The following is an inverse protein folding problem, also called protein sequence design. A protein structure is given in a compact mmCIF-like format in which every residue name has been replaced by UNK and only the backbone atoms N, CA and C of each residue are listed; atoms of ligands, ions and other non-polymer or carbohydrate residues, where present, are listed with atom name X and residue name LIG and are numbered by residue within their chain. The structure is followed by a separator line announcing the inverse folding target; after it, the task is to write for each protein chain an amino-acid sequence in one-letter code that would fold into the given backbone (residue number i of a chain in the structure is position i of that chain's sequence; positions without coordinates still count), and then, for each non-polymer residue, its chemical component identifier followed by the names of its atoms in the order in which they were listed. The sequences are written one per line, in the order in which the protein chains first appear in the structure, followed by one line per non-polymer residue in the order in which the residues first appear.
data_IF_054284792468
#
_entry.id   IF_054284792468
#
_cell.length_a   1.000
_cell.length_b   1.000
_cell.length_c   1.000
_cell.angle_alpha   90.00
_cell.angle_beta   90.00
_cell.angle_gamma   90.00
#
_symmetry.space_group_name_H-M   'P 1'
#
loop_
_entity.id
_entity.type
_entity.pdbx_description
1 polymer ?
#
# COMPACT_ATOMS: atom_id res chain seq x y z
N UNK A 1 12.28 8.53 -37.59
CA UNK A 1 11.75 9.39 -36.20
C UNK A 1 12.69 10.05 -35.38
N UNK A 2 13.09 11.12 -34.94
CA UNK A 2 13.68 10.95 -33.94
C UNK A 2 12.62 10.86 -32.30
N UNK A 3 12.51 10.06 -32.03
CA UNK A 3 12.05 9.61 -30.53
C UNK A 3 12.44 10.55 -29.41
N UNK A 4 11.73 12.14 -29.69
CA UNK A 4 11.45 13.12 -28.83
C UNK A 4 11.34 12.21 -27.28
N UNK A 5 12.36 12.18 -26.43
CA UNK A 5 12.44 12.25 -25.40
C UNK A 5 11.12 13.03 -24.31
N UNK A 6 9.95 12.49 -23.68
CA UNK A 6 9.01 13.40 -23.44
C UNK A 6 9.04 12.94 -21.32
N UNK A 7 8.83 14.19 -20.98
CA UNK A 7 8.55 14.75 -19.71
C UNK A 7 7.24 14.35 -19.36
N UNK A 8 7.32 13.26 -18.14
CA UNK A 8 5.83 13.16 -17.53
C UNK A 8 5.59 13.50 -16.34
N UNK A 9 4.60 13.45 -16.20
CA UNK A 9 4.27 14.47 -14.31
C UNK A 9 2.67 13.67 -13.97
N UNK A 10 3.10 13.28 -13.03
CA UNK A 10 2.11 12.23 -12.10
C UNK A 10 1.85 13.59 -11.25
N UNK A 11 0.56 13.22 -11.00
CA UNK A 11 -0.02 14.34 -9.71
C UNK A 11 -1.04 13.19 -9.33
N UNK A 12 -1.36 13.45 -7.67
CA UNK A 12 -2.25 12.73 -7.44
C UNK A 12 -2.37 12.60 -5.80
N UNK A 13 -2.63 11.62 -5.39
CA UNK A 13 -2.78 11.12 -3.72
C UNK A 13 -1.27 10.00 -3.41
N UNK A 14 -0.20 11.04 -2.96
CA UNK A 14 0.88 10.17 -2.12
C UNK A 14 0.42 9.21 -1.03
N UNK A 15 1.15 8.27 -0.69
CA UNK A 15 0.28 6.75 0.63
C UNK A 15 1.87 6.08 0.66
N UNK A 16 1.61 6.21 2.03
CA UNK A 16 2.60 5.11 2.47
C UNK A 16 2.06 3.82 2.46
N UNK A 17 2.42 3.00 1.82
CA UNK A 17 2.12 1.40 2.11
C UNK A 17 2.73 0.95 3.08
N UNK A 18 2.41 0.19 4.22
CA UNK A 18 2.92 -0.10 5.31
C UNK A 18 2.67 -1.80 5.28
N UNK A 19 3.89 -2.54 4.66
CA UNK A 19 3.91 -3.62 4.69
C UNK A 19 4.00 -4.92 6.01
N UNK A 20 3.56 -5.84 6.42
CA UNK A 20 3.72 -6.18 7.96
C UNK A 20 3.70 -7.51 7.16
N UNK A 21 5.09 -8.68 7.21
CA UNK A 21 5.13 -9.72 7.40
C UNK A 21 4.91 -9.89 8.55
N UNK A 22 3.84 -10.76 8.61
CA UNK A 22 3.69 -11.95 9.82
C UNK A 22 3.48 -13.44 9.52
N UNK A 23 3.86 -14.12 10.94
CA UNK A 23 3.88 -15.54 10.96
C UNK A 23 2.70 -16.01 11.96
N UNK A 24 1.46 -16.76 11.64
CA UNK A 24 0.72 -17.20 13.04
C UNK A 24 1.48 -18.18 13.92
N UNK A 25 1.36 -17.65 15.00
CA UNK A 25 1.98 -18.57 16.28
C UNK A 25 0.81 -19.26 16.81
N UNK A 26 0.91 -20.46 16.66
CA UNK A 26 0.16 -21.50 17.67
C UNK A 26 0.56 -21.14 18.98
N UNK A 27 -0.35 -20.31 19.95
CA UNK A 27 -0.50 -20.53 21.37
C UNK A 27 -0.64 -22.16 21.83
N UNK A 28 0.40 -21.83 22.69
CA UNK A 28 0.43 -23.07 23.83
C UNK A 28 -0.78 -23.04 24.56
N UNK A 29 -1.43 -24.24 24.85
CA UNK A 29 -2.59 -24.69 25.16
C UNK A 29 -3.29 -23.61 26.44
N UNK A 30 -2.18 -23.56 27.10
CA UNK A 30 -2.55 -22.91 28.56
C UNK A 30 -2.48 -20.99 28.40
N UNK A 31 -2.42 -20.75 27.22
CA UNK A 31 -2.45 -19.12 26.52
C UNK A 31 -3.81 -19.17 25.83
N UNK A 32 -4.48 -19.76 25.32
CA UNK A 32 -5.79 -19.69 25.01
C UNK A 32 -6.55 -18.75 25.16
N UNK A 33 -6.08 -17.42 25.44
CA UNK A 33 -7.33 -16.63 25.93
C UNK A 33 -8.88 -16.84 25.63
N UNK A 34 -8.75 -16.68 24.10
CA UNK A 34 -10.27 -17.38 23.75
C UNK A 34 -9.85 -18.38 22.73
N UNK A 35 -10.67 -18.98 22.25
CA UNK A 35 -10.89 -20.00 20.80
C UNK A 35 -10.79 -18.98 19.47
N UNK A 36 -10.42 -18.38 19.50
CA UNK A 36 -10.77 -17.04 17.92
C UNK A 36 -9.64 -16.26 17.79
N UNK A 37 -8.89 -15.91 18.73
CA UNK A 37 -7.58 -15.26 18.63
C UNK A 37 -6.35 -15.86 18.44
N UNK A 38 -5.86 -15.06 17.01
CA UNK A 38 -4.77 -15.03 16.31
C UNK A 38 -3.53 -14.54 16.64
N UNK A 39 -2.64 -15.14 17.38
CA UNK A 39 -1.07 -14.64 17.90
C UNK A 39 -0.62 -14.20 16.57
N UNK A 40 0.06 -13.41 16.35
CA UNK A 40 0.80 -13.04 15.00
C UNK A 40 2.21 -12.95 15.26
N UNK A 41 3.12 -13.80 14.95
CA UNK A 41 4.70 -13.14 14.96
C UNK A 41 5.21 -11.84 13.90
N UNK A 42 5.19 -10.65 14.21
CA UNK A 42 5.35 -9.87 13.33
C UNK A 42 7.32 -10.46 12.59
N UNK A 43 7.58 -10.51 11.81
CA UNK A 43 8.96 -11.27 10.95
C UNK A 43 9.83 -10.06 10.64
N UNK A 44 9.24 -9.36 9.68
CA UNK A 44 9.41 -8.01 9.17
C UNK A 44 8.47 -6.77 8.68
N UNK A 45 8.73 -5.66 8.98
CA UNK A 45 8.19 -4.68 8.56
C UNK A 45 8.58 -3.93 7.10
N UNK A 46 8.02 -3.11 6.00
CA UNK A 46 8.49 -2.32 4.97
C UNK A 46 6.93 -1.61 4.34
N UNK A 47 8.27 -0.60 4.44
CA UNK A 47 7.47 0.88 3.91
C UNK A 47 7.81 1.17 2.57
N UNK A 48 6.72 1.11 1.95
CA UNK A 48 7.25 1.61 0.06
C UNK A 48 6.18 2.77 0.14
N UNK A 49 6.62 3.55 -0.74
CA UNK A 49 5.96 4.85 -1.37
C UNK A 49 4.08 4.27 -2.64
N UNK A 50 3.15 4.48 -2.02
CA UNK A 50 2.32 4.26 -2.72
C UNK A 50 1.25 5.38 -3.88
N UNK A 51 0.18 5.03 -3.87
CA UNK A 51 -0.46 5.63 -4.76
C UNK A 51 0.00 6.20 -6.07
N UNK A 52 0.07 7.86 -6.31
CA UNK A 52 0.59 8.27 -7.16
C UNK A 52 2.21 7.82 -7.44
N UNK A 53 2.88 7.81 -6.34
CA UNK A 53 4.17 7.54 -6.36
C UNK A 53 4.16 6.04 -7.16
N UNK A 54 3.34 4.91 -7.45
CA UNK A 54 3.69 3.77 -8.18
C UNK A 54 4.08 3.95 -9.25
N UNK A 55 2.79 4.76 -10.26
CA UNK A 55 2.50 5.02 -11.46
C UNK A 55 3.90 5.80 -11.45
N UNK A 56 4.69 6.68 -11.14
CA UNK A 56 5.81 7.39 -11.34
C UNK A 56 6.86 6.56 -11.13
N UNK A 57 6.98 5.66 -10.18
CA UNK A 57 7.77 4.49 -10.46
C UNK A 57 7.84 3.86 -11.64
N UNK A 58 6.92 3.58 -12.12
CA UNK A 58 6.72 2.71 -13.38
C UNK A 58 7.32 3.29 -14.73
N UNK A 59 6.81 4.41 -14.69
CA UNK A 59 7.03 5.82 -15.93
C UNK A 59 8.47 6.23 -15.68
N UNK A 60 8.95 6.25 -14.70
CA UNK A 60 10.50 6.54 -14.52
C UNK A 60 11.30 5.44 -15.13
N UNK A 61 10.71 4.17 -15.04
CA UNK A 61 11.56 2.74 -15.90
C UNK A 61 11.72 2.75 -16.82
N UNK A 62 10.21 2.77 -17.68
CA UNK A 62 9.34 3.06 -18.86
C UNK A 62 9.89 3.89 -19.94
N UNK A 63 9.97 5.12 -19.85
CA UNK A 63 9.90 6.57 -19.92
C UNK A 63 11.36 6.67 -20.37
N UNK A 64 11.86 7.38 -21.00
CA UNK A 64 13.31 7.65 -21.77
C UNK A 64 13.48 9.08 -21.32
N UNK A 65 12.70 9.74 -21.09
CA UNK A 65 12.52 11.40 -20.78
C UNK A 65 12.41 11.62 -19.12
N UNK A 66 11.90 12.35 -18.64
CA UNK A 66 12.29 12.55 -17.00
C UNK A 66 10.83 12.48 -16.79
N UNK A 67 10.77 12.04 -15.16
CA UNK A 67 9.53 11.56 -14.81
C UNK A 67 9.53 12.94 -13.42
N UNK A 68 8.38 13.18 -13.20
CA UNK A 68 7.58 14.15 -12.37
C UNK A 68 6.95 13.53 -11.03
N UNK A 69 7.10 13.99 -9.74
CA UNK A 69 5.64 13.32 -8.97
C UNK A 69 5.46 14.64 -8.27
N UNK A 70 4.19 15.02 -8.13
CA UNK A 70 3.63 15.87 -7.28
C UNK A 70 2.62 15.53 -6.64
N UNK A 71 2.41 16.17 -5.22
CA UNK A 71 1.38 15.60 -4.59
C UNK A 71 1.32 16.24 -2.68
N UNK A 72 0.17 16.20 -2.35
CA UNK A 72 0.30 16.62 -0.69
C UNK A 72 1.14 15.24 0.20
N UNK A 73 2.08 15.80 1.24
CA UNK A 73 2.57 15.32 1.75
C UNK A 73 2.41 15.83 3.55
N UNK A 74 1.88 14.54 4.24
CA UNK A 74 1.90 14.54 5.56
C UNK A 74 2.97 14.09 6.29
N UNK A 75 2.95 14.17 7.98
CA UNK A 75 4.13 13.87 8.63
C UNK A 75 4.38 12.17 8.94
N UNK A 76 5.13 11.90 8.53
CA UNK A 76 5.16 10.19 8.62
C UNK A 76 5.73 9.97 9.91
N UNK A 77 6.03 9.07 10.82
CA UNK A 77 6.43 9.18 11.94
C UNK A 77 7.91 8.35 11.80
N UNK A 78 8.36 7.73 10.65
CA UNK A 78 9.99 7.15 10.56
C UNK A 78 10.75 7.47 9.74
N UNK A 79 10.34 7.81 8.34
CA UNK A 79 11.32 8.50 7.46
C UNK A 79 10.38 9.21 6.94
N UNK A 80 10.82 10.75 5.85
CA UNK A 80 10.41 11.16 5.13
C UNK A 80 10.04 10.73 3.77
N UNK A 81 8.49 11.16 3.25
CA UNK A 81 8.15 10.70 1.79
C UNK A 81 9.41 10.21 0.75
N UNK A 82 10.07 11.40 0.62
CA UNK A 82 11.02 11.49 -0.44
C UNK A 82 11.77 9.83 0.26
N UNK A 83 12.73 10.15 1.23
CA UNK A 83 13.08 9.11 1.56
C UNK A 83 12.74 7.64 1.65
N UNK A 84 11.38 7.40 1.98
CA UNK A 84 10.62 6.50 1.62
C UNK A 84 10.73 5.76 -0.15
N UNK A 85 10.15 7.16 -0.97
CA UNK A 85 10.45 6.98 -2.15
C UNK A 85 11.47 6.48 -3.07
N UNK A 86 12.51 7.53 -2.26
CA UNK A 86 14.18 6.57 -3.00
C UNK A 86 14.13 4.83 -2.50
N UNK A 87 13.98 4.88 -1.46
CA UNK A 87 14.25 2.98 -0.62
C UNK A 87 13.18 2.45 -1.40
N UNK A 88 12.17 2.57 -2.10
CA UNK A 88 10.89 2.06 -2.75
C UNK A 88 11.85 2.14 -4.94
N UNK A 89 12.20 3.02 -5.70
CA UNK A 89 12.87 3.21 -6.31
C UNK A 89 14.47 2.37 -6.59
N UNK A 90 14.60 2.56 -5.04
CA UNK A 90 15.77 1.61 -5.45
C UNK A 90 15.73 -0.16 -5.27
N UNK A 91 14.50 -0.28 -4.58
CA UNK A 91 13.65 -2.03 -4.23
C UNK A 91 13.52 -2.58 -5.80
N UNK A 92 12.97 -1.71 -6.80
CA UNK A 92 12.67 -1.78 -8.10
C UNK A 92 13.84 -1.96 -8.81
N UNK A 93 14.95 -1.41 -8.34
CA UNK A 93 15.96 -1.69 -9.31
C UNK A 93 15.96 -0.95 -10.25
N UNK A 94 15.26 0.60 -9.95
CA UNK A 94 15.30 1.70 -10.99
C UNK A 94 16.63 2.90 -11.02
N UNK A 95 17.04 2.60 -11.93
CA UNK A 95 18.49 3.78 -12.11
C UNK A 95 17.83 5.21 -12.34
N UNK A 96 16.72 5.17 -12.62
CA UNK A 96 16.26 6.70 -12.76
C UNK A 96 15.69 7.34 -11.92
N UNK A 97 15.76 8.65 -11.39
CA UNK A 97 15.73 9.57 -10.31
C UNK A 97 13.87 9.99 -10.98
N UNK A 98 13.05 10.23 -9.85
CA UNK A 98 11.93 10.57 -9.92
C UNK A 98 12.35 12.02 -9.29
N UNK A 99 11.53 13.12 -10.26
CA UNK A 99 11.69 14.51 -9.55
C UNK A 99 10.41 14.92 -9.18
N UNK A 100 10.61 14.89 -7.39
CA UNK A 100 9.42 15.08 -6.42
C UNK A 100 9.34 16.08 -5.76
N UNK A 101 8.26 16.50 -5.64
CA UNK A 101 7.27 17.99 -5.04
C UNK A 101 6.81 17.85 -4.34
N UNK A 102 6.93 17.68 -3.24
CA UNK A 102 5.87 17.41 -2.12
C UNK A 102 5.47 18.51 -1.36
N UNK A 103 4.48 18.88 -1.24
CA UNK A 103 3.74 19.95 -0.73
C UNK A 103 2.87 19.80 0.88
N UNK A 104 3.79 20.23 1.62
CA UNK A 104 3.52 19.73 2.65
C UNK A 104 2.46 21.16 3.34
N UNK A 105 1.10 20.41 3.84
CA UNK A 105 -0.28 21.63 3.89
C UNK A 105 0.55 22.50 6.11
N UNK A 106 -0.11 23.73 6.30
CA UNK A 106 0.39 23.76 7.45
C UNK A 106 -0.71 23.21 8.60
N UNK A 107 -1.75 21.81 8.38
CA UNK A 107 -1.76 21.53 9.51
C UNK A 107 -1.15 20.60 10.20
N UNK A 108 -0.04 20.35 9.48
CA UNK A 108 0.86 19.33 9.54
C UNK A 108 0.22 17.32 9.67
N UNK A 109 -0.47 17.42 9.25
CA UNK A 109 -1.64 16.04 9.11
C UNK A 109 -0.94 15.15 8.87
N UNK A 110 -0.92 13.88 9.74
CA UNK A 110 -0.64 12.86 9.27
C UNK A 110 -0.27 12.35 7.70
N UNK A 111 0.32 11.69 7.13
CA UNK A 111 0.41 11.26 5.92
C UNK A 111 -0.26 10.02 5.49
N UNK A 112 -1.40 10.21 4.81
CA UNK A 112 -1.70 9.06 4.48
C UNK A 112 -1.24 7.35 4.40
N UNK A 113 -1.69 6.47 4.94
CA UNK A 113 -1.36 5.14 5.12
C UNK A 113 -2.27 4.27 5.13
N UNK A 114 -1.30 3.08 3.82
CA UNK A 114 -2.29 2.01 4.12
C UNK A 114 -1.49 0.91 4.69
N UNK A 115 -2.37 0.16 5.52
CA UNK A 115 -1.98 -0.69 6.35
C UNK A 115 -2.05 -2.60 5.98
N UNK A 116 -0.60 -3.58 6.04
CA UNK A 116 -1.39 -4.39 4.71
C UNK A 116 -0.54 -5.47 5.61
N UNK A 117 -1.28 -6.51 6.00
CA UNK A 117 -1.15 -7.70 6.99
C UNK A 117 -0.13 -9.11 5.82
N UNK A 118 0.81 -9.76 5.81
CA UNK A 118 1.06 -10.74 4.88
C UNK A 118 1.48 -12.08 5.68
N UNK A 119 0.31 -12.94 6.08
CA UNK A 119 0.99 -14.07 6.91
C UNK A 119 1.14 -15.29 5.96
N UNK A 120 2.13 -15.79 5.65
CA UNK A 120 3.01 -16.60 5.13
C UNK A 120 2.26 -17.67 6.01
N UNK A 121 1.08 -18.11 6.27
CA UNK A 121 0.79 -19.75 6.66
C UNK A 121 -0.10 -20.43 5.40
N UNK A 122 0.13 -21.65 5.09
CA UNK A 122 -0.86 -22.56 4.11
C UNK A 122 -2.06 -22.36 4.10
N UNK A 123 -2.59 -21.78 4.82
CA UNK A 123 -4.00 -21.76 5.17
C UNK A 123 -4.50 -20.17 4.77
N UNK A 124 -4.91 -19.97 3.80
CA UNK A 124 -5.50 -18.99 3.08
C UNK A 124 -6.31 -18.04 4.34
N UNK A 125 -5.65 -16.83 3.59
CA UNK A 125 -6.84 -15.09 4.11
C UNK A 125 -6.09 -14.82 3.61
N UNK A 126 -6.26 -13.70 2.63
CA UNK A 126 -6.61 -11.81 2.07
C UNK A 126 -6.86 -11.13 2.16
N UNK A 127 -6.67 -10.55 3.37
CA UNK A 127 -7.46 -9.39 4.03
C UNK A 127 -6.18 -7.68 4.28
N UNK A 128 -6.56 -7.08 3.92
CA UNK A 128 -5.33 -5.74 4.28
C UNK A 128 -6.62 -5.38 5.85
N UNK A 129 -5.17 -4.82 6.87
CA UNK A 129 -5.77 -4.22 7.70
C UNK A 129 -4.97 -2.38 7.85
N UNK A 130 -5.92 -1.69 8.31
CA UNK A 130 -5.94 -0.60 8.64
C UNK A 130 -5.35 -0.25 9.88
N UNK A 131 -4.35 0.40 10.09
CA UNK A 131 -3.64 0.55 11.45
C UNK A 131 -3.84 1.84 12.52
N UNK A 132 -4.96 2.79 12.36
CA UNK A 132 -5.33 4.17 12.51
C UNK A 132 -5.98 4.07 14.10
N UNK A 133 -6.33 2.36 14.60
CA UNK A 133 -6.63 2.70 16.22
C UNK A 133 -5.42 1.43 16.95
N UNK A 134 -4.91 2.01 18.16
CA UNK A 134 -4.25 1.77 19.31
C UNK A 134 -4.99 0.50 19.64
N UNK A 135 -4.58 -0.76 19.77
CA UNK A 135 -4.77 -2.17 21.04
C UNK A 135 -5.70 -2.91 20.30
N UNK A 136 -5.62 -3.96 20.80
CA UNK A 136 -7.41 -4.71 20.49
C UNK A 136 -8.34 -4.23 19.73
N UNK A 137 -8.25 -4.53 18.64
CA UNK A 137 -9.65 -4.59 17.58
C UNK A 137 -10.88 -5.36 17.55
N UNK A 138 -11.81 -5.35 18.19
CA UNK A 138 -12.84 -6.20 18.11
C UNK A 138 -14.03 -5.40 16.83
N UNK A 139 -14.00 -6.48 15.57
CA UNK A 139 -14.94 -6.15 14.46
C UNK A 139 -16.38 -6.65 14.22
N UNK A 140 -17.47 -6.71 14.77
CA UNK A 140 -18.81 -6.63 14.81
C UNK A 140 -18.87 -7.14 13.30
N UNK A 141 -19.77 -8.11 13.60
CA UNK A 141 -19.98 -8.59 11.94
C UNK A 141 -20.65 -8.37 10.73
N UNK A 142 -21.65 -7.30 11.39
CA UNK A 142 -22.21 -6.62 10.58
C UNK A 142 -20.99 -5.68 9.53
N UNK A 143 -20.15 -4.94 10.35
CA UNK A 143 -19.29 -4.16 9.01
C UNK A 143 -18.38 -5.04 8.54
N UNK A 144 -18.02 -6.48 8.79
CA UNK A 144 -17.37 -7.22 8.07
C UNK A 144 -18.41 -8.05 6.58
N UNK A 145 -19.39 -7.88 7.55
CA UNK A 145 -20.52 -8.49 5.99
C UNK A 145 -20.49 -6.83 4.69
N UNK A 146 -20.87 -6.11 5.20
CA UNK A 146 -20.24 -4.79 4.35
C UNK A 146 -19.35 -4.45 3.53
N UNK A 147 -18.04 -5.08 4.10
CA UNK A 147 -16.81 -4.56 3.57
C UNK A 147 -16.76 -5.93 2.12
N UNK A 148 -17.09 -6.82 2.86
CA UNK A 148 -16.98 -8.38 1.52
C UNK A 148 -18.30 -8.35 0.76
N UNK A 149 -19.45 -7.42 1.11
CA UNK A 149 -20.25 -6.96 -0.17
C UNK A 149 -19.53 -5.99 -1.27
N UNK A 150 -18.95 -5.23 -0.83
CA UNK A 150 -18.39 -3.77 -1.14
C UNK A 150 -17.62 -4.60 -2.05
N UNK A 151 -16.59 -5.59 -1.84
CA UNK A 151 -15.18 -5.98 -2.75
C UNK A 151 -15.61 -7.24 -3.45
N UNK A 152 -16.97 -8.01 -3.58
CA UNK A 152 -17.48 -8.66 -4.58
C UNK A 152 -18.35 -7.90 -5.06
N UNK A 153 -18.79 -6.40 -5.37
CA UNK A 153 -19.33 -5.76 -6.00
C UNK A 153 -18.35 -5.34 -7.03
N UNK A 154 -16.98 -4.57 -6.59
CA UNK A 154 -15.97 -4.01 -7.19
C UNK A 154 -15.71 -5.81 -8.19
N UNK A 155 -15.60 -6.82 -7.92
CA UNK A 155 -14.43 -7.91 -8.40
C UNK A 155 -15.68 -7.97 -9.53
N UNK A 156 -16.87 -8.31 -9.23
CA UNK A 156 -17.92 -8.25 -10.52
C UNK A 156 -17.51 -7.33 -11.41
N UNK A 157 -17.68 -5.85 -11.24
CA UNK A 157 -17.72 -5.01 -12.27
C UNK A 157 -16.02 -5.07 -12.87
N UNK A 158 -14.86 -5.42 -12.53
CA UNK A 158 -13.69 -6.34 -13.54
C UNK A 158 -13.80 -7.30 -13.87
N UNK A 159 -14.69 -7.90 -13.52
CA UNK A 159 -14.97 -9.29 -14.50
C UNK A 159 -15.89 -8.82 -15.31
N UNK A 160 -16.91 -8.43 -15.48
CA UNK A 160 -17.73 -7.48 -16.90
C UNK A 160 -16.97 -6.67 -17.13
N UNK A 161 -16.20 -6.11 -17.06
CA UNK A 161 -14.95 -5.48 -18.04
C UNK A 161 -14.17 -6.06 -18.94
N UNK A 162 -13.27 -7.43 -18.32
CA UNK A 162 -12.94 -8.01 -19.18
C UNK A 162 -13.73 -8.54 -20.20
N UNK A 163 -15.13 -9.31 -19.82
CA UNK A 163 -15.66 -9.83 -21.00
C UNK A 163 -16.34 -9.02 -21.60
N UNK A 164 -16.21 -7.65 -21.53
CA UNK A 164 -16.51 -6.85 -22.75
C UNK A 164 -15.16 -6.41 -23.70
N UNK A 165 -14.35 -6.48 -23.11
CA UNK A 165 -13.14 -6.18 -23.89
C UNK A 165 -12.70 -8.05 -24.83
N UNK A 166 -13.20 -8.87 -24.16
CA UNK A 166 -13.28 -10.01 -25.08
C UNK A 166 -14.67 -10.51 -25.91
N UNK A 167 -15.39 -9.67 -26.04
CA UNK A 167 -16.74 -9.90 -27.18
C UNK A 167 -16.71 -8.16 -28.25
#
# INVERSE_FOLDING_TARGET
MLNMKKNVFVIGDLVVDHTIFARSKALRPHLQIDAQEQIYEIKRRQLTAGGAANTARILAVVNEGNTFLWGIIGKTPVNSFRSILNDSTTFDNSYKVIEFYGVQDETDAPMHTINRIISNNDNTFRHPVRFDDYGDIHITKEKHETVISSLNHVHKEQEHMIDSIYN
#
